data_IF_901363310815
#
_entry.id   IF_901363310815
#
_cell.length_a   1.000
_cell.length_b   1.000
_cell.length_c   1.000
_cell.angle_alpha   90.00
_cell.angle_beta   90.00
_cell.angle_gamma   90.00
#
_symmetry.space_group_name_H-M   'P 1'
#
loop_
_entity.id
_entity.type
_entity.pdbx_description
1 polymer ?
#
# COMPACT_ATOMS: atom_id res chain seq x y z
N UNK A 1 3.17 11.93 0.98
CA UNK A 1 3.79 11.09 1.19
C UNK A 1 2.87 9.95 0.30
N UNK A 2 3.17 9.97 -1.21
CA UNK A 2 2.20 9.48 -2.39
C UNK A 2 2.67 8.95 -3.25
N UNK A 3 3.11 9.33 -4.56
CA UNK A 3 3.36 9.08 -5.94
C UNK A 3 4.38 8.07 -5.99
N UNK A 4 5.37 8.38 -5.37
CA UNK A 4 6.58 7.62 -5.64
C UNK A 4 6.66 6.22 -4.80
N UNK A 5 6.47 6.14 -3.66
CA UNK A 5 5.88 4.92 -3.11
C UNK A 5 4.80 4.30 -3.68
N UNK A 6 3.92 4.49 -4.22
CA UNK A 6 3.01 3.59 -4.97
C UNK A 6 3.46 3.49 -6.35
N UNK A 7 4.53 4.04 -7.16
CA UNK A 7 5.25 4.15 -8.06
C UNK A 7 6.00 2.92 -8.41
N UNK A 8 6.61 2.65 -6.57
CA UNK A 8 8.27 1.76 -6.38
C UNK A 8 6.74 0.46 -6.29
N UNK A 9 6.19 0.37 -5.54
CA UNK A 9 5.44 -0.81 -4.96
C UNK A 9 4.38 -1.33 -6.85
N UNK A 10 3.69 -0.22 -7.42
CA UNK A 10 3.13 -0.61 -8.32
C UNK A 10 4.31 -1.37 -9.55
N UNK A 11 5.66 -0.98 -9.72
CA UNK A 11 6.93 -1.61 -10.80
C UNK A 11 6.66 -2.89 -10.16
N UNK A 12 7.60 -3.21 -9.06
CA UNK A 12 8.02 -4.06 -8.04
C UNK A 12 6.58 -5.21 -8.47
N UNK A 13 5.37 -4.83 -8.19
CA UNK A 13 4.27 -6.20 -8.18
C UNK A 13 4.15 -6.76 -9.85
N UNK A 14 4.50 -5.43 -10.65
CA UNK A 14 4.18 -6.04 -12.01
C UNK A 14 5.40 -6.34 -12.86
N UNK A 15 6.93 -5.69 -12.11
CA UNK A 15 8.09 -6.75 -12.70
C UNK A 15 9.08 -7.86 -12.12
N UNK A 16 8.11 -7.92 -11.33
CA UNK A 16 8.79 -8.87 -10.72
C UNK A 16 7.94 -9.95 -9.51
N UNK A 17 6.66 -10.13 -9.59
CA UNK A 17 5.62 -10.64 -9.47
C UNK A 17 5.41 -11.18 -7.67
N UNK A 18 6.09 -10.13 -7.05
CA UNK A 18 6.26 -10.83 -5.95
C UNK A 18 5.08 -9.95 -5.05
N UNK A 19 5.40 -9.64 -4.17
CA UNK A 19 4.56 -8.90 -2.74
C UNK A 19 5.34 -8.20 -2.05
N UNK A 20 5.06 -6.95 -1.40
CA UNK A 20 6.02 -5.83 -1.30
C UNK A 20 5.07 -5.85 0.49
N UNK A 21 5.62 -5.31 0.97
CA UNK A 21 5.26 -4.79 2.62
C UNK A 21 5.57 -3.22 2.54
N UNK A 22 4.81 -2.59 3.32
CA UNK A 22 4.90 -1.04 3.65
C UNK A 22 4.22 -1.03 5.40
N UNK A 23 5.45 -0.32 5.94
CA UNK A 23 5.70 -0.16 6.81
C UNK A 23 5.97 1.43 7.69
N UNK A 24 4.65 1.99 7.59
CA UNK A 24 4.51 3.22 8.01
C UNK A 24 4.29 3.51 9.98
N UNK A 25 5.61 3.74 10.32
CA UNK A 25 5.61 4.42 11.95
C UNK A 25 5.40 5.77 11.90
N UNK A 26 4.59 5.77 12.79
CA UNK A 26 4.19 7.30 13.64
C UNK A 26 3.13 7.99 12.50
N UNK A 27 3.05 7.26 11.24
CA UNK A 27 1.78 8.45 10.51
C UNK A 27 0.49 8.23 11.02
N UNK A 28 0.05 9.85 10.61
CA UNK A 28 -1.21 10.38 11.09
C UNK A 28 -2.23 9.42 10.59
N UNK A 29 -3.43 9.09 11.20
CA UNK A 29 -4.66 8.22 10.78
C UNK A 29 -5.05 8.40 9.28
N UNK A 30 -5.09 10.12 8.88
CA UNK A 30 -5.81 10.75 7.81
C UNK A 30 -4.65 10.23 6.45
N UNK A 31 -3.45 10.49 6.71
CA UNK A 31 -2.55 10.00 5.78
C UNK A 31 -2.49 7.75 5.20
N UNK A 32 -2.64 7.45 6.14
CA UNK A 32 -3.02 5.92 6.37
C UNK A 32 -3.62 5.75 5.60
N UNK A 33 -5.52 6.26 5.88
CA UNK A 33 -6.04 6.36 5.15
C UNK A 33 -6.24 6.47 3.35
N UNK A 34 -5.93 7.72 3.36
CA UNK A 34 -5.40 8.43 2.00
C UNK A 34 -4.55 7.57 1.14
N UNK A 35 -3.60 6.75 1.67
CA UNK A 35 -2.72 5.75 0.94
C UNK A 35 -3.65 4.41 0.72
N UNK A 36 -4.01 3.98 1.79
CA UNK A 36 -4.90 2.60 1.48
C UNK A 36 -6.00 2.84 0.45
N UNK A 37 -6.88 3.94 0.47
CA UNK A 37 -8.00 4.57 -0.95
C UNK A 37 -7.13 4.32 -1.86
N UNK A 38 -5.84 5.11 -2.28
CA UNK A 38 -4.75 5.29 -3.62
C UNK A 38 -4.96 3.59 -3.93
N UNK A 39 -4.29 2.95 -3.03
CA UNK A 39 -3.89 1.69 -3.43
C UNK A 39 -4.89 0.53 -3.86
N UNK A 40 -6.12 0.46 -3.54
CA UNK A 40 -7.40 0.49 -3.63
C UNK A 40 -7.83 1.13 -5.14
N UNK A 41 -7.88 2.15 -5.43
CA UNK A 41 -8.01 2.55 -6.53
C UNK A 41 -7.19 1.83 -8.04
N UNK A 42 -5.59 2.05 -7.43
CA UNK A 42 -4.85 1.59 -8.37
C UNK A 42 -4.86 0.24 -8.55
N UNK A 43 -5.72 -0.81 -7.60
CA UNK A 43 -6.04 -2.04 -7.76
C UNK A 43 -4.42 -2.79 -7.69
N UNK A 44 -3.79 -2.13 -6.35
CA UNK A 44 -2.80 -3.16 -5.94
C UNK A 44 -2.97 -3.69 -4.60
N UNK A 45 -4.08 -3.54 -4.28
CA UNK A 45 -5.08 -3.88 -3.11
C UNK A 45 -6.47 -3.84 -3.15
N UNK A 46 -6.77 -5.21 -3.57
CA UNK A 46 -7.75 -5.95 -4.33
C UNK A 46 -8.38 -6.50 -2.67
N UNK A 47 -9.58 -5.71 -2.45
CA UNK A 47 -11.00 -5.96 -1.41
C UNK A 47 -11.66 -7.15 -1.66
N UNK A 48 -11.70 -7.29 -3.14
CA UNK A 48 -12.93 -8.26 -3.13
C UNK A 48 -12.05 -9.93 -2.94
N UNK A 49 -10.88 -9.18 -3.76
CA UNK A 49 -9.68 -11.31 -3.20
C UNK A 49 -8.54 -10.68 -2.73
N UNK A 50 -8.31 -10.83 -1.24
CA UNK A 50 -6.81 -10.37 -0.46
C UNK A 50 -5.98 -11.13 -0.72
N UNK A 51 -6.16 -12.45 -1.78
CA UNK A 51 -4.95 -13.31 -1.76
C UNK A 51 -4.54 -12.29 -3.42
N UNK A 52 -5.02 -11.65 -4.12
CA UNK A 52 -4.70 -11.38 -4.96
C UNK A 52 -3.76 -10.25 -4.90
N UNK A 53 -4.11 -9.51 -3.80
CA UNK A 53 -3.42 -8.25 -3.17
C UNK A 53 -1.93 -8.20 -3.30
N UNK A 54 -1.00 -7.34 -4.00
CA UNK A 54 -0.06 -7.37 -3.85
C UNK A 54 1.13 -6.56 -3.08
N UNK A 55 0.50 -5.77 -2.09
CA UNK A 55 0.74 -5.01 -0.97
C UNK A 55 0.55 -5.88 0.46
N UNK A 56 1.02 -5.80 1.42
CA UNK A 56 0.53 -5.41 2.96
C UNK A 56 1.05 -4.10 3.54
N UNK A 57 -0.23 -3.20 3.96
CA UNK A 57 0.15 -1.94 4.58
C UNK A 57 0.29 -2.41 6.18
N UNK A 58 1.31 -2.37 6.96
CA UNK A 58 1.34 -2.34 8.47
C UNK A 58 1.74 -1.17 9.14
N UNK A 59 1.33 -0.02 10.05
CA UNK A 59 0.87 0.52 10.23
C UNK A 59 1.19 1.12 11.58
N UNK A 60 1.61 1.82 12.28
CA UNK A 60 1.89 1.71 13.64
C UNK A 60 1.74 2.86 14.39
N UNK A 61 0.83 3.63 15.16
CA UNK A 61 -0.03 5.29 14.90
C UNK A 61 0.64 5.67 15.95
N UNK A 62 1.42 6.80 16.06
CA UNK A 62 1.93 7.77 17.16
C UNK A 62 0.84 7.97 18.02
N UNK A 63 0.68 7.66 19.29
CA UNK A 63 -0.44 7.85 20.05
C UNK A 63 -0.82 9.19 20.25
#
# INVERSE_FOLDING_TARGET
MGVLIMELINNIAKAHGGVSVFGGVGERTRERNDLYMEMKESGVINEENIAESKVALVYGQMR
#
